data_IF_939493626416
#
_entry.id   IF_939493626416
#
_cell.length_a   1.000
_cell.length_b   1.000
_cell.length_c   1.000
_cell.angle_alpha   90.00
_cell.angle_beta   90.00
_cell.angle_gamma   90.00
#
_symmetry.space_group_name_H-M   'P 1'
#
loop_
_entity.id
_entity.type
_entity.pdbx_description
1 polymer ?
#
# COMPACT_ATOMS: atom_id res chain seq x y z
N UNK A 1 -8.11 -32.47 -1.48
CA UNK A 1 -8.08 -31.01 -0.81
C UNK A 1 -9.60 -30.57 -1.29
N UNK A 2 -10.95 -30.05 -0.71
CA UNK A 2 -11.65 -29.71 -1.08
C UNK A 2 -11.65 -28.47 -0.94
N UNK A 3 -12.12 -27.62 -1.80
CA UNK A 3 -13.00 -26.08 -1.47
C UNK A 3 -13.41 -25.79 0.12
N UNK A 4 -13.99 -26.59 0.58
CA UNK A 4 -14.35 -26.37 2.13
C UNK A 4 -13.44 -26.59 3.06
N UNK A 5 -12.32 -27.43 2.78
CA UNK A 5 -11.59 -27.78 4.00
C UNK A 5 -10.25 -26.81 3.73
N UNK A 6 -9.77 -26.20 2.38
CA UNK A 6 -9.01 -25.59 1.81
C UNK A 6 -9.58 -23.99 2.84
N UNK A 7 -10.52 -23.67 2.86
CA UNK A 7 -11.31 -22.27 3.45
C UNK A 7 -11.14 -22.26 4.87
N UNK A 8 -11.14 -23.75 5.57
CA UNK A 8 -11.26 -24.06 7.06
C UNK A 8 -9.64 -24.09 7.48
N UNK A 9 -8.98 -24.46 6.58
CA UNK A 9 -7.58 -24.26 6.77
C UNK A 9 -6.82 -23.00 6.97
N UNK A 10 -7.83 -21.79 5.52
CA UNK A 10 -6.83 -20.49 5.79
C UNK A 10 -7.95 -19.62 7.09
N UNK A 11 -8.90 -20.20 7.53
CA UNK A 11 -9.71 -19.50 8.77
C UNK A 11 -8.80 -19.47 9.77
N UNK A 12 -7.81 -21.22 10.05
CA UNK A 12 -7.17 -21.22 11.43
C UNK A 12 -6.05 -20.74 11.31
N UNK A 13 -5.59 -19.65 10.05
CA UNK A 13 -4.47 -18.60 9.71
C UNK A 13 -4.30 -17.25 9.87
N UNK A 14 -5.95 -17.04 8.98
CA UNK A 14 -6.10 -15.52 8.92
C UNK A 14 -7.61 -15.36 9.38
N UNK A 15 -8.06 -14.11 10.21
CA UNK A 15 -9.34 -14.05 10.15
C UNK A 15 -10.10 -13.07 9.26
N UNK A 16 -11.28 -13.14 9.11
CA UNK A 16 -12.32 -12.73 7.50
C UNK A 16 -11.78 -11.39 7.47
N UNK A 17 -11.67 -10.48 8.45
CA UNK A 17 -11.65 -9.24 8.54
C UNK A 17 -9.48 -8.74 7.89
N UNK A 18 -8.77 -10.26 7.75
CA UNK A 18 -7.70 -9.59 7.43
C UNK A 18 -7.60 -10.22 5.59
N UNK A 19 -8.31 -11.38 5.64
CA UNK A 19 -8.36 -12.06 4.19
C UNK A 19 -9.27 -12.25 4.25
N UNK A 20 -10.81 -11.71 3.23
CA UNK A 20 -11.71 -11.92 2.60
C UNK A 20 -11.76 -13.25 2.00
N UNK A 21 -12.74 -14.67 2.15
CA UNK A 21 -12.65 -15.33 1.50
C UNK A 21 -14.20 -15.46 0.62
N UNK A 22 -13.96 -15.59 -1.43
CA UNK A 22 -15.07 -15.48 -1.77
C UNK A 22 -15.04 -17.19 -2.46
N UNK A 23 -15.93 -18.34 -2.02
CA UNK A 23 -15.95 -19.62 -2.46
C UNK A 23 -16.89 -19.16 -3.80
N UNK A 24 -16.36 -19.72 -5.06
CA UNK A 24 -17.19 -19.66 -6.62
C UNK A 24 -17.51 -21.17 -7.46
N UNK A 25 -18.53 -21.42 -6.95
CA UNK A 25 -18.86 -22.81 -7.02
C UNK A 25 -19.89 -23.43 -8.16
N UNK A 26 -20.19 -24.70 -9.03
CA UNK A 26 -20.55 -24.57 -9.76
C UNK A 26 -21.81 -25.10 -9.25
N UNK A 27 -21.82 -26.00 -7.75
CA UNK A 27 -23.15 -26.02 -6.57
C UNK A 27 -23.69 -24.97 -6.20
N UNK A 28 -25.26 -24.69 -6.39
CA UNK A 28 -26.16 -23.80 -5.89
C UNK A 28 -27.07 -24.13 -5.18
N UNK A 29 -26.97 -25.36 -4.84
CA UNK A 29 -28.17 -25.74 -3.60
C UNK A 29 -27.77 -25.32 -2.03
N UNK A 30 -28.99 -24.91 -1.35
CA UNK A 30 -28.83 -24.10 0.01
C UNK A 30 -27.97 -24.47 0.52
N UNK A 31 -27.81 -26.12 0.73
CA UNK A 31 -26.66 -26.50 1.93
C UNK A 31 -25.41 -26.21 1.31
N UNK A 32 -24.89 -26.12 -0.49
CA UNK A 32 -24.05 -26.36 -0.18
C UNK A 32 -23.55 -24.76 0.10
N UNK A 33 -24.03 -23.78 -0.01
CA UNK A 33 -23.91 -22.17 0.13
C UNK A 33 -23.52 -22.08 1.80
N UNK A 34 -24.74 -22.98 2.27
CA UNK A 34 -24.43 -22.41 3.90
C UNK A 34 -23.21 -23.61 4.61
N UNK A 35 -23.01 -24.46 3.88
CA UNK A 35 -21.30 -25.08 4.10
C UNK A 35 -20.28 -24.50 4.03
N UNK A 36 -20.69 -23.75 2.76
CA UNK A 36 -19.51 -22.73 2.43
C UNK A 36 -18.96 -21.82 3.40
N UNK A 37 -20.57 -21.01 4.09
CA UNK A 37 -19.74 -20.04 4.85
C UNK A 37 -19.63 -20.52 6.13
N UNK A 38 -20.25 -21.67 6.96
CA UNK A 38 -19.82 -22.13 7.91
C UNK A 38 -18.23 -22.80 8.06
N UNK A 39 -17.85 -22.71 6.95
CA UNK A 39 -16.27 -23.74 6.43
C UNK A 39 -15.37 -21.48 6.59
N UNK A 40 -16.13 -20.71 6.76
CA UNK A 40 -15.34 -19.95 7.15
C UNK A 40 -14.79 -18.70 5.79
N UNK A 41 -15.62 -19.08 4.58
CA UNK A 41 -16.21 -18.19 3.34
C UNK A 41 -16.84 -16.89 3.87
N UNK A 42 -16.75 -15.82 3.59
CA UNK A 42 -17.20 -14.14 3.48
C UNK A 42 -18.46 -14.02 2.70
N UNK A 43 -18.34 -15.16 1.51
CA UNK A 43 -19.28 -15.16 0.26
C UNK A 43 -18.91 -15.85 -0.21
N UNK A 44 -21.02 -16.51 -0.80
CA UNK A 44 -21.02 -17.81 -1.61
C UNK A 44 -21.29 -17.46 -3.27
N UNK A 45 -20.41 -17.96 -4.29
CA UNK A 45 -20.72 -17.12 -6.07
C UNK A 45 -21.31 -18.48 -6.76
N UNK A 46 -22.81 -18.84 -6.93
CA UNK A 46 -22.95 -19.97 -7.77
C UNK A 46 -22.35 -19.33 -8.89
N UNK A 47 -22.07 -20.44 -10.42
CA UNK A 47 -21.69 -20.57 -11.73
C UNK A 47 -23.22 -20.89 -12.18
N UNK A 48 -23.67 -20.28 -13.42
CA UNK A 48 -22.62 -19.07 -13.88
C UNK A 48 -22.99 -17.61 -13.16
N UNK A 49 -21.85 -16.94 -13.17
CA UNK A 49 -22.12 -15.68 -12.25
C UNK A 49 -22.17 -13.99 -13.42
N UNK A 50 -22.38 -13.23 -13.57
CA UNK A 50 -22.43 -11.81 -14.25
C UNK A 50 -20.83 -11.30 -13.28
N UNK A 51 -19.93 -10.97 -14.60
CA UNK A 51 -18.20 -10.64 -14.06
C UNK A 51 -18.78 -9.26 -13.30
N UNK A 52 -19.70 -8.41 -13.76
CA UNK A 52 -20.06 -7.23 -12.83
C UNK A 52 -20.60 -7.12 -11.32
N UNK A 53 -21.32 -8.45 -11.25
CA UNK A 53 -21.69 -8.40 -9.70
C UNK A 53 -20.92 -9.07 -9.33
N UNK A 54 -19.84 -10.08 -9.59
CA UNK A 54 -18.75 -10.67 -8.94
C UNK A 54 -17.53 -9.66 -8.36
N UNK A 55 -17.30 -8.58 -9.50
CA UNK A 55 -16.55 -7.68 -9.41
C UNK A 55 -17.35 -6.64 -8.08
N UNK A 56 -18.31 -6.35 -8.30
CA UNK A 56 -19.11 -5.49 -7.17
C UNK A 56 -18.57 -6.25 -6.03
N UNK A 57 -18.66 -7.95 -5.74
CA UNK A 57 -18.85 -8.44 -4.81
C UNK A 57 -17.31 -8.11 -3.95
N UNK A 58 -16.35 -8.63 -4.92
CA UNK A 58 -14.77 -8.19 -4.43
C UNK A 58 -14.44 -6.86 -3.77
N UNK A 59 -15.17 -6.15 -4.71
CA UNK A 59 -14.99 -4.56 -4.19
C UNK A 59 -15.20 -4.04 -2.87
N UNK A 60 -16.70 -4.80 -2.71
CA UNK A 60 -17.35 -4.64 -1.08
C UNK A 60 -16.12 -5.18 0.14
N UNK A 61 -15.97 -6.72 -0.42
CA UNK A 61 -14.69 -7.11 0.48
C UNK A 61 -13.46 -6.25 0.82
N UNK A 62 -13.18 -5.88 -0.41
CA UNK A 62 -11.88 -4.74 0.04
C UNK A 62 -12.22 -3.90 0.93
N UNK A 63 -13.18 -3.00 0.37
CA UNK A 63 -13.53 -2.17 0.88
C UNK A 63 -13.50 -2.65 2.68
N UNK A 64 -14.23 -3.41 3.06
CA UNK A 64 -15.06 -3.86 4.26
C UNK A 64 -13.56 -4.22 5.16
N UNK A 65 -12.23 -4.87 4.35
CA UNK A 65 -10.88 -5.16 5.17
C UNK A 65 -9.96 -4.01 5.39
N UNK A 66 -9.99 -2.71 4.44
CA UNK A 66 -9.65 -1.54 4.42
C UNK A 66 -9.83 -0.73 5.19
N UNK A 67 -11.27 -0.58 5.76
CA UNK A 67 -12.27 0.36 6.99
C UNK A 67 -11.76 -0.54 8.34
N UNK A 68 -11.60 -1.76 8.07
CA UNK A 68 -11.51 -2.82 9.25
C UNK A 68 -9.73 -2.45 9.91
N UNK A 69 -8.88 -2.38 8.81
CA UNK A 69 -7.68 -2.07 8.70
C UNK A 69 -7.38 -0.16 9.45
N UNK A 70 -7.99 0.25 8.30
CA UNK A 70 -8.15 2.00 9.49
C UNK A 70 -8.92 1.64 10.80
N UNK A 71 -9.64 1.19 11.19
CA UNK A 71 -10.36 1.40 12.34
C UNK A 71 -8.97 0.60 13.59
N UNK A 72 -8.11 -0.63 13.18
CA UNK A 72 -7.61 -1.04 13.73
C UNK A 72 -5.86 -0.20 14.21
N UNK A 73 -5.93 0.39 12.91
CA UNK A 73 -4.67 1.81 12.64
C UNK A 73 -5.62 2.62 13.73
N UNK A 74 -6.49 3.43 13.83
CA UNK A 74 -7.11 4.18 14.64
C UNK A 74 -7.12 4.07 16.07
N UNK A 75 -7.22 2.76 16.50
CA UNK A 75 -7.74 2.40 18.08
C UNK A 75 -5.82 2.27 18.19
N UNK A 76 -5.07 1.80 17.37
CA UNK A 76 -3.52 1.64 18.22
C UNK A 76 -3.21 3.31 18.36
N UNK A 77 -3.66 4.17 17.10
CA UNK A 77 -3.10 5.40 17.34
C UNK A 77 -4.07 6.59 18.23
N UNK A 78 -4.77 5.99 19.29
CA UNK A 78 -5.20 6.20 20.09
C UNK A 78 -4.35 6.96 21.38
N UNK A 79 -3.12 6.51 21.11
CA UNK A 79 -2.04 6.72 22.22
C UNK A 79 -0.68 7.62 21.38
N UNK A 80 -0.87 7.40 19.81
CA UNK A 80 0.15 8.10 19.04
C UNK A 80 -0.47 8.70 18.03
N UNK A 81 -0.83 10.12 17.96
CA UNK A 81 -0.94 10.60 16.81
C UNK A 81 0.27 10.09 15.25
N UNK A 82 -0.03 10.29 14.22
CA UNK A 82 0.65 9.04 13.55
C UNK A 82 1.24 7.87 13.04
N UNK A 83 -0.01 6.97 11.98
CA UNK A 83 0.48 6.01 11.40
C UNK A 83 -1.06 5.64 10.31
N UNK A 84 -0.42 7.11 9.27
CA UNK A 84 -1.25 6.67 8.14
C UNK A 84 -0.04 5.76 7.44
N UNK A 85 -0.79 4.76 6.21
CA UNK A 85 0.25 3.66 5.87
C UNK A 85 1.04 4.52 4.79
N UNK A 86 2.44 4.31 4.22
CA UNK A 86 3.06 5.52 3.47
C UNK A 86 2.08 5.26 2.03
N UNK A 87 2.01 6.31 1.86
CA UNK A 87 1.34 7.52 0.80
C UNK A 87 1.39 6.45 -0.52
N UNK A 88 2.56 5.66 -0.62
CA UNK A 88 2.91 5.14 -1.62
C UNK A 88 2.08 3.69 -2.44
N UNK A 89 1.85 2.80 -1.06
CA UNK A 89 0.97 1.24 -1.15
C UNK A 89 -0.30 1.54 -1.74
N UNK A 90 -1.18 2.89 -0.87
CA UNK A 90 -2.56 3.02 -1.42
C UNK A 90 -2.28 3.81 -2.65
N UNK A 91 -1.59 4.56 -3.26
CA UNK A 91 -1.25 5.56 -4.53
C UNK A 91 -0.84 4.04 -5.50
N UNK A 92 -0.38 3.19 -5.36
CA UNK A 92 0.16 1.80 -6.20
C UNK A 92 -1.11 0.95 -6.77
N UNK A 93 -1.66 0.78 -5.56
CA UNK A 93 -3.04 0.49 -5.87
C UNK A 93 -4.38 0.97 -6.65
N UNK A 94 -3.77 2.16 -5.73
CA UNK A 94 -5.00 3.58 -7.00
C UNK A 94 -4.38 3.39 -8.18
N UNK A 95 -3.18 3.40 -8.56
CA UNK A 95 -2.71 3.30 -9.97
C UNK A 95 -3.00 2.64 -10.69
N UNK A 96 -3.14 1.61 -10.30
CA UNK A 96 -3.88 0.55 -11.13
C UNK A 96 -5.25 0.69 -11.95
N UNK A 97 -5.86 1.09 -11.26
CA UNK A 97 -7.26 1.32 -11.48
C UNK A 97 -7.89 2.82 -12.11
N UNK A 98 -6.94 3.75 -12.63
CA UNK A 98 -7.14 4.91 -13.17
C UNK A 98 -7.27 6.00 -11.71
N UNK A 99 -6.27 6.71 -11.82
CA UNK A 99 -6.09 8.35 -10.19
C UNK A 99 -6.55 8.78 -11.19
N UNK A 100 -7.88 10.01 -10.89
CA UNK A 100 -8.18 11.01 -11.49
C UNK A 100 -7.24 11.88 -10.91
N UNK A 101 -6.95 13.12 -11.50
CA UNK A 101 -6.47 14.58 -10.62
C UNK A 101 -7.29 15.10 -9.36
N UNK A 102 -8.48 14.71 -9.60
CA UNK A 102 -9.37 15.60 -7.93
C UNK A 102 -9.20 14.44 -6.67
N UNK A 103 -9.02 13.22 -7.21
CA UNK A 103 -8.59 12.45 -6.00
C UNK A 103 -7.00 12.32 -5.41
N UNK A 104 -6.21 12.68 -6.24
CA UNK A 104 -4.36 13.17 -5.67
C UNK A 104 -4.32 14.12 -4.70
N UNK A 105 -5.60 15.29 -5.31
CA UNK A 105 -5.63 16.84 -4.42
C UNK A 105 -6.18 16.48 -3.32
N UNK A 106 -6.94 15.33 -3.06
CA UNK A 106 -7.77 15.28 -1.98
C UNK A 106 -7.39 14.63 -0.78
N UNK A 107 -6.08 13.59 -1.08
CA UNK A 107 -5.45 12.78 -0.36
C UNK A 107 -3.80 13.43 0.21
N UNK A 108 -3.52 14.50 -0.36
CA UNK A 108 -2.60 15.01 -0.16
C UNK A 108 -1.27 14.03 -0.62
N UNK A 109 -1.16 13.84 -2.02
CA UNK A 109 0.01 12.49 -2.45
C UNK A 109 0.45 12.86 -3.90
N UNK A 110 0.56 14.79 -3.74
CA UNK A 110 1.15 15.35 -4.55
C UNK A 110 1.85 16.34 -3.95
N UNK A 111 3.45 16.41 -4.52
CA UNK A 111 4.33 17.53 -3.84
C UNK A 111 3.61 19.23 -3.93
N UNK A 112 3.51 19.84 -3.00
CA UNK A 112 2.98 21.14 -2.70
C UNK A 112 2.75 22.00 -3.90
N UNK A 113 3.87 22.14 -4.77
CA UNK A 113 4.08 23.08 -5.48
C UNK A 113 2.90 22.57 -6.82
N UNK A 114 2.95 21.45 -6.86
CA UNK A 114 1.82 20.14 -8.18
C UNK A 114 0.63 20.67 -7.53
N UNK A 115 0.50 20.89 -5.75
CA UNK A 115 -1.16 20.79 -5.71
C UNK A 115 -1.66 22.02 -5.87
N UNK A 116 -0.87 23.18 -5.30
CA UNK A 116 -1.11 24.36 -5.77
C UNK A 116 -1.59 24.51 -7.47
N UNK A 117 -0.34 24.45 -8.14
CA UNK A 117 -0.95 24.98 -9.55
C UNK A 117 -2.32 23.61 -9.69
N UNK A 118 -2.42 22.60 -9.90
CA UNK A 118 -3.57 21.87 -10.01
C UNK A 118 -4.84 22.44 -9.52
N UNK A 119 -4.85 22.94 -7.97
CA UNK A 119 -5.67 23.54 -7.42
C UNK A 119 -6.71 24.64 -8.28
N UNK A 120 -5.42 25.42 -8.56
CA UNK A 120 -5.43 26.81 -9.63
C UNK A 120 -5.99 26.39 -11.23
N UNK A 121 -6.35 25.04 -11.46
CA UNK A 121 -6.39 24.64 -12.89
C UNK A 121 -5.25 25.16 -13.79
N UNK A 122 -4.19 24.50 -13.11
CA UNK A 122 -2.99 24.65 -14.29
C UNK A 122 -2.45 23.62 -14.76
N UNK A 123 -1.97 23.63 -15.64
CA UNK A 123 -1.48 22.11 -16.64
C UNK A 123 -0.35 22.32 -16.28
N UNK A 124 0.05 21.02 -15.20
CA UNK A 124 1.51 20.79 -15.02
C UNK A 124 2.56 20.23 -16.08
N UNK A 125 3.11 21.16 -16.33
CA UNK A 125 3.75 20.56 -17.24
C UNK A 125 5.29 20.00 -16.53
N UNK A 126 5.77 19.44 -17.24
CA UNK A 126 7.34 18.33 -16.71
C UNK A 126 8.15 20.20 -16.30
N UNK A 127 8.88 19.97 -15.12
CA UNK A 127 9.38 20.59 -14.38
C UNK A 127 11.09 20.55 -14.49
N UNK A 128 11.86 21.61 -15.06
CA UNK A 128 13.33 21.26 -15.26
C UNK A 128 13.67 22.27 -14.23
N UNK A 129 14.49 21.62 -13.01
CA UNK A 129 15.58 21.42 -11.95
C UNK A 129 16.81 21.88 -12.58
N UNK A 130 17.46 22.76 -11.92
CA UNK A 130 19.03 23.49 -12.54
C UNK A 130 20.23 22.41 -11.77
N UNK A 131 19.85 21.76 -10.83
CA UNK A 131 20.75 20.90 -9.88
C UNK A 131 19.80 19.96 -9.01
N UNK A 132 19.98 18.95 -8.85
CA UNK A 132 19.50 17.71 -8.18
C UNK A 132 20.38 17.11 -8.01
N UNK A 133 20.08 16.21 -6.29
CA UNK A 133 20.81 14.76 -5.98
C UNK A 133 19.54 13.88 -5.77
N UNK A 134 19.84 12.78 -6.53
CA UNK A 134 19.62 10.99 -6.25
C UNK A 134 20.10 9.94 -5.46
N UNK A 135 19.70 9.63 -4.53
CA UNK A 135 19.92 8.64 -3.68
C UNK A 135 18.95 7.57 -4.14
N UNK A 136 19.65 6.46 -4.80
CA UNK A 136 18.83 5.21 -5.01
C UNK A 136 19.19 4.36 -3.83
N UNK A 137 19.00 3.52 -3.10
CA UNK A 137 18.87 2.38 -2.17
C UNK A 137 18.03 1.30 -2.33
N UNK A 138 18.72 0.32 -1.78
CA UNK A 138 17.81 -1.11 -2.31
C UNK A 138 17.76 -1.81 -1.04
N UNK A 139 17.10 -2.44 -0.64
CA UNK A 139 16.67 -3.53 0.33
C UNK A 139 17.54 -5.35 -0.01
N UNK A 140 18.39 -4.91 0.30
CA UNK A 140 19.46 -5.92 0.17
C UNK A 140 19.16 -7.45 1.19
N UNK A 141 19.05 -8.32 0.06
CA UNK A 141 18.32 -9.58 0.34
C UNK A 141 16.79 -9.87 0.64
N UNK A 142 16.13 -8.94 0.14
CA UNK A 142 14.69 -8.92 0.17
C UNK A 142 14.16 -10.44 -0.24
N UNK A 143 14.17 -10.91 -1.17
CA UNK A 143 14.29 -12.39 -1.90
C UNK A 143 13.94 -13.14 -1.01
N UNK A 144 14.99 -13.65 -0.47
CA UNK A 144 15.61 -14.25 0.71
C UNK A 144 14.72 -14.31 2.21
N UNK A 145 14.78 -12.92 2.62
CA UNK A 145 13.68 -12.35 3.98
C UNK A 145 12.19 -12.97 3.42
N UNK A 146 11.53 -12.69 2.03
CA UNK A 146 10.17 -12.82 1.69
C UNK A 146 10.15 -14.88 1.56
N UNK A 147 10.98 -15.65 1.21
CA UNK A 147 10.77 -16.63 1.48
C UNK A 147 10.74 -17.51 2.81
N UNK A 148 11.28 -16.47 3.77
CA UNK A 148 11.68 -17.29 5.36
C UNK A 148 11.16 -16.81 6.02
N UNK A 149 10.83 -15.82 6.48
CA UNK A 149 9.76 -14.56 6.96
C UNK A 149 8.18 -14.57 6.79
N UNK A 150 7.24 -14.50 7.64
CA UNK A 150 5.74 -15.24 7.38
C UNK A 150 5.18 -13.58 6.91
N UNK A 151 4.50 -13.39 6.05
CA UNK A 151 4.45 -12.66 5.21
C UNK A 151 3.42 -11.08 5.30
N UNK A 152 2.71 -11.28 6.97
CA UNK A 152 2.02 -9.94 7.93
C UNK A 152 3.64 -9.65 8.35
N UNK A 153 4.83 -10.66 9.19
CA UNK A 153 5.76 -9.96 9.63
C UNK A 153 7.17 -8.95 8.52
N UNK A 154 6.88 -9.99 7.54
CA UNK A 154 8.05 -9.33 5.98
C UNK A 154 6.91 -7.60 5.44
N UNK A 155 5.70 -7.93 6.03
CA UNK A 155 5.42 -6.20 5.93
C UNK A 155 5.36 -5.43 6.73
N UNK A 156 5.01 -5.69 8.07
CA UNK A 156 5.56 -4.96 8.85
C UNK A 156 6.80 -4.51 8.99
N UNK A 157 7.73 -5.34 8.75
CA UNK A 157 9.05 -5.12 8.57
C UNK A 157 9.74 -4.18 7.84
N UNK A 158 8.94 -4.41 6.12
CA UNK A 158 9.51 -3.13 5.50
C UNK A 158 8.65 -2.12 5.39
N UNK A 159 7.40 -2.25 6.24
CA UNK A 159 6.40 -1.05 6.22
C UNK A 159 7.09 0.20 7.49
N UNK A 160 7.84 -0.25 8.34
CA UNK A 160 8.72 0.17 9.30
C UNK A 160 9.88 0.66 8.88
N UNK A 161 10.24 -0.16 7.79
CA UNK A 161 11.76 0.71 6.90
C UNK A 161 11.27 2.07 6.04
N UNK A 162 10.07 1.59 5.42
CA UNK A 162 9.85 2.82 4.39
C UNK A 162 9.10 4.02 5.86
N UNK A 163 8.33 3.45 6.89
CA UNK A 163 8.53 4.66 7.56
C UNK A 163 9.40 5.44 8.22
N UNK A 164 10.82 4.81 8.44
CA UNK A 164 11.75 5.37 8.69
C UNK A 164 12.61 6.56 7.50
N UNK A 165 12.51 6.22 6.35
CA UNK A 165 12.92 6.60 5.26
C UNK A 165 12.06 7.89 5.06
N UNK A 166 10.74 7.63 5.10
CA UNK A 166 9.66 8.80 4.72
C UNK A 166 10.28 9.87 5.88
N UNK A 167 10.20 9.36 6.95
CA UNK A 167 10.54 10.36 8.30
C UNK A 167 11.27 10.97 7.61
N UNK A 168 12.83 10.50 7.56
CA UNK A 168 14.01 11.38 7.10
C UNK A 168 14.09 11.76 6.22
N UNK A 169 12.98 11.58 5.15
CA UNK A 169 12.58 12.88 3.50
C UNK A 169 11.97 13.78 4.00
N UNK A 170 11.27 13.80 4.95
CA UNK A 170 10.50 14.91 5.75
C UNK A 170 10.91 15.96 6.62
N UNK A 171 12.15 14.98 7.09
CA UNK A 171 12.54 16.78 8.15
C UNK A 171 13.92 17.08 7.51
N UNK A 172 14.71 16.80 6.52
CA UNK A 172 15.28 17.52 5.29
C UNK A 172 15.20 17.74 4.48
N UNK A 173 13.82 18.08 3.91
CA UNK A 173 13.25 18.49 3.04
C UNK A 173 13.38 17.64 1.64
N UNK A 174 13.56 16.33 1.49
CA UNK A 174 13.69 15.41 0.39
C UNK A 174 12.68 15.04 -0.14
N UNK A 175 12.28 14.64 -1.32
CA UNK A 175 11.25 14.08 -1.97
C UNK A 175 11.43 12.87 -1.85
N UNK A 176 10.79 11.54 -0.96
CA UNK A 176 10.93 10.26 -1.54
C UNK A 176 10.12 9.98 -2.65
N UNK A 177 10.42 8.74 -3.35
CA UNK A 177 9.68 7.94 -4.57
C UNK A 177 10.46 6.62 -4.10
N UNK A 178 9.27 5.69 -4.00
CA UNK A 178 9.57 4.21 -4.17
C UNK A 178 9.04 4.12 -5.30
N UNK A 179 9.89 3.14 -6.26
CA UNK A 179 9.85 2.67 -7.37
C UNK A 179 9.48 1.12 -7.92
N UNK A 180 9.78 0.23 -6.52
CA UNK A 180 9.47 -1.30 -7.16
C UNK A 180 9.94 -1.90 -5.70
N UNK A 181 9.25 -1.86 -4.94
CA UNK A 181 9.30 -2.39 -3.59
C UNK A 181 9.92 -3.03 -3.18
N UNK A 182 11.41 -2.56 -3.14
CA UNK A 182 12.58 -2.86 -2.52
C UNK A 182 13.65 -2.00 -3.37
N UNK A 183 13.14 -0.86 -4.19
CA UNK A 183 14.21 -0.03 -3.97
C UNK A 183 13.40 1.85 -3.66
N UNK A 184 14.52 2.21 -3.36
CA UNK A 184 13.89 3.75 -2.18
C UNK A 184 14.88 4.45 -2.98
N UNK A 185 13.83 5.93 -3.56
CA UNK A 185 14.53 6.77 -3.86
C UNK A 185 14.06 7.85 -3.80
N UNK A 186 15.54 8.76 -2.84
CA UNK A 186 15.20 10.02 -2.73
C UNK A 186 15.82 11.06 -3.13
N UNK A 187 15.10 12.52 -3.93
CA UNK A 187 15.20 12.95 -4.34
C UNK A 187 15.13 14.88 -3.42
N UNK A 188 16.82 15.03 -3.43
CA UNK A 188 16.76 16.49 -3.28
C UNK A 188 17.04 17.80 -4.21
N UNK A 189 16.83 19.31 -3.80
CA UNK A 189 17.09 19.67 -4.99
C UNK A 189 16.32 20.41 -5.58
N UNK A 190 14.82 19.57 -5.89
CA UNK A 190 13.52 19.80 -6.41
C UNK A 190 12.95 21.52 -6.07
N UNK A 191 13.30 22.17 -4.65
CA UNK A 191 13.08 23.32 -4.27
C UNK A 191 14.05 24.19 -4.59
N UNK A 192 15.02 23.59 -5.51
CA UNK A 192 16.30 24.96 -5.53
C UNK A 192 16.74 25.01 -4.44
N UNK A 193 17.09 24.22 -3.18
CA UNK A 193 17.96 24.08 -2.13
C UNK A 193 19.32 23.71 -2.51
N UNK A 194 20.08 25.07 -2.80
CA UNK A 194 21.77 24.60 -2.89
C UNK A 194 22.38 24.02 -1.74
N UNK A 195 21.84 23.44 -0.36
CA UNK A 195 22.47 22.25 0.57
C UNK A 195 21.88 20.52 -0.37
N UNK A 196 21.54 20.56 -1.28
CA UNK A 196 20.41 19.61 -1.36
C UNK A 196 22.14 17.86 -1.69
N UNK A 197 22.84 18.35 -1.96
CA UNK A 197 24.23 17.22 -1.65
C UNK A 197 24.12 16.89 -0.54
N UNK A 198 24.43 17.77 0.36
CA UNK A 198 24.49 17.86 2.01
C UNK A 198 23.54 16.95 2.52
N UNK A 199 22.42 17.29 2.22
CA UNK A 199 21.06 16.51 2.97
C UNK A 199 20.65 15.18 2.41
N UNK A 200 21.20 14.59 1.09
CA UNK A 200 21.27 13.56 0.34
C UNK A 200 22.47 12.48 1.67
N UNK A 201 23.64 13.04 1.82
CA UNK A 201 24.26 12.49 2.33
C UNK A 201 24.07 11.48 4.09
N UNK A 202 23.26 12.75 4.81
CA UNK A 202 22.70 12.27 5.75
C UNK A 202 21.84 10.52 5.69
N UNK A 203 21.42 10.27 5.11
CA UNK A 203 21.12 8.75 4.36
C UNK A 203 22.00 8.01 4.01
N UNK A 204 22.84 7.72 3.97
CA UNK A 204 23.83 7.60 3.77
C UNK A 204 24.77 6.87 4.90
N UNK A 205 24.55 5.98 5.52
CA UNK A 205 25.43 5.39 7.06
C UNK A 205 27.07 5.47 6.88
N UNK A 206 27.64 5.93 7.54
CA UNK A 206 29.32 5.90 7.06
C UNK A 206 29.33 4.51 7.25
N UNK A 207 30.67 4.53 6.09
CA UNK A 207 30.92 3.16 5.67
C UNK A 207 31.44 2.07 6.86
N UNK A 208 30.52 1.26 7.09
CA UNK A 208 31.50 0.37 8.15
C UNK A 208 32.42 -0.82 7.44
N UNK A 209 34.08 -0.22 7.57
CA UNK A 209 35.24 -0.82 6.95
C UNK A 209 35.09 -2.32 7.55
#
# INVERSE_FOLDING_TARGET
>A
MSGYETARRIRELYPSSLLPIIMVSAKAEEEDIVEGLKCGADDYVSKPFKRAELAARIRAHIRARDAFAEQQARARLGSARWLAPPAGLWAILHRMQAADQQWLLQHNLLPRNVQRKLRNGETVVAEHHGAVTVLWAEVVGLPRLAAEVPPLELVVMLNSLYTSWDELCEEEGALGVDFSGSTYVAVSGHDDNPQHMELILRYVPPSVE
#
